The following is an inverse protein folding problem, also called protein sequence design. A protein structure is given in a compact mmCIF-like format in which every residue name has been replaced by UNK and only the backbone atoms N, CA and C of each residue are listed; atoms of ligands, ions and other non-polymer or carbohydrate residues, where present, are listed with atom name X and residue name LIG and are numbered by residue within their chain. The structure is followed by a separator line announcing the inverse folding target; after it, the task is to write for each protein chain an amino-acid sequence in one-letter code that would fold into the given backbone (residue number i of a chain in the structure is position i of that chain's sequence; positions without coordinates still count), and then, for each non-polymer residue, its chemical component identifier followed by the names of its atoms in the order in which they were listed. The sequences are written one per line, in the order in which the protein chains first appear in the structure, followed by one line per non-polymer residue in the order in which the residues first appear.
data_IF_021591075115
#
_entry.id   IF_021591075115
#
_cell.length_a   1.000
_cell.length_b   1.000
_cell.length_c   1.000
_cell.angle_alpha   90.00
_cell.angle_beta   90.00
_cell.angle_gamma   90.00
#
_symmetry.space_group_name_H-M   'P 1'
#
loop_
_entity.id
_entity.type
_entity.pdbx_description
1 polymer ?
#
# COMPACT_ATOMS: atom_id res chain seq x y z
N UNK A 1 -18.07 33.05 22.82
CA UNK A 1 -18.48 31.62 22.68
C UNK A 1 -17.32 31.13 21.59
N UNK A 2 -16.39 30.78 22.14
CA UNK A 2 -15.10 30.01 20.83
C UNK A 2 -14.06 29.43 21.37
N UNK A 3 -14.60 28.59 23.02
CA UNK A 3 -13.93 27.55 23.22
C UNK A 3 -14.84 25.94 22.96
N UNK A 4 -15.09 26.07 22.57
CA UNK A 4 -16.15 24.71 22.12
C UNK A 4 -15.12 23.68 21.04
N UNK A 5 -14.76 24.72 19.69
CA UNK A 5 -14.33 23.97 18.78
C UNK A 5 -13.12 23.52 18.96
N UNK A 6 -11.90 23.63 19.80
CA UNK A 6 -10.77 23.10 20.36
C UNK A 6 -10.30 22.06 20.75
N UNK A 7 -11.47 21.51 21.33
CA UNK A 7 -11.47 20.18 22.48
C UNK A 7 -12.18 19.51 21.16
N UNK A 8 -12.97 19.68 20.59
CA UNK A 8 -13.40 18.31 19.59
C UNK A 8 -12.55 17.91 18.88
N UNK A 9 -11.52 18.95 18.35
CA UNK A 9 -10.44 18.39 17.21
C UNK A 9 -8.95 17.81 17.36
N UNK A 10 -8.78 18.39 19.05
CA UNK A 10 -8.08 17.41 19.42
C UNK A 10 -8.26 15.82 19.85
N UNK A 11 -9.70 15.39 20.22
CA UNK A 11 -9.97 14.49 20.52
C UNK A 11 -10.54 13.10 19.17
N UNK A 12 -10.62 14.13 17.97
CA UNK A 12 -10.77 13.17 17.06
C UNK A 12 -9.09 12.84 16.46
N UNK A 13 -8.71 13.61 16.43
CA UNK A 13 -6.55 13.24 16.14
C UNK A 13 -6.17 12.24 16.88
N UNK A 14 -6.55 12.23 18.65
CA UNK A 14 -6.45 10.93 18.92
C UNK A 14 -6.80 9.73 18.81
N UNK A 15 -8.38 9.76 18.40
CA UNK A 15 -9.07 8.37 18.28
C UNK A 15 -8.44 8.05 16.73
N UNK A 16 -8.06 9.08 15.38
CA UNK A 16 -7.34 8.82 14.32
C UNK A 16 -6.09 7.79 14.76
N UNK A 17 -5.28 8.42 15.65
CA UNK A 17 -4.04 8.11 16.02
C UNK A 17 -3.88 6.54 16.21
N UNK A 18 -5.15 5.85 17.41
CA UNK A 18 -5.07 4.80 17.88
C UNK A 18 -6.15 3.89 17.23
N UNK A 19 -6.40 4.12 16.14
CA UNK A 19 -6.70 3.02 15.23
C UNK A 19 -5.96 2.30 14.28
N UNK A 20 -4.71 2.91 13.94
CA UNK A 20 -3.65 2.60 13.26
C UNK A 20 -3.03 1.39 13.98
N UNK A 21 -2.94 0.93 14.93
CA UNK A 21 -1.68 0.09 15.77
C UNK A 21 -2.39 -1.31 15.68
N UNK A 22 -3.95 -1.87 15.54
CA UNK A 22 -4.33 -2.78 16.16
C UNK A 22 -4.16 -4.16 14.57
N UNK A 23 -3.98 -3.78 13.21
CA UNK A 23 -3.61 -4.99 12.38
C UNK A 23 -2.72 -5.93 13.15
N UNK A 24 -2.49 -7.37 13.41
CA UNK A 24 -1.32 -8.38 13.64
C UNK A 24 -1.06 -8.13 12.03
N UNK A 25 -0.07 -8.27 11.79
CA UNK A 25 1.05 -8.62 10.61
C UNK A 25 1.03 -9.83 11.02
N UNK A 26 0.38 -11.04 9.94
CA UNK A 26 0.74 -12.05 9.65
C UNK A 26 1.75 -12.00 8.03
N UNK A 27 3.33 -12.26 8.81
CA UNK A 27 3.76 -12.82 8.02
C UNK A 27 3.91 -14.33 7.36
N UNK A 28 3.46 -14.25 6.39
CA UNK A 28 3.40 -15.45 5.45
C UNK A 28 4.60 -15.07 4.77
N UNK A 29 5.39 -15.71 4.89
CA UNK A 29 6.56 -15.98 4.09
C UNK A 29 6.15 -17.14 2.70
N UNK A 30 5.91 -17.17 1.23
CA UNK A 30 6.12 -17.54 0.41
C UNK A 30 5.03 -17.09 -0.33
N UNK A 31 5.41 -16.83 -2.17
CA UNK A 31 5.44 -16.99 -3.16
C UNK A 31 6.42 -16.84 -4.41
N UNK A 32 6.23 -18.17 -4.82
CA UNK A 32 7.01 -18.14 -5.63
C UNK A 32 6.40 -18.11 -7.23
N UNK A 33 6.01 -17.03 -7.73
CA UNK A 33 4.98 -16.45 -8.69
C UNK A 33 4.68 -17.46 -9.63
N UNK A 34 5.25 -18.16 -10.28
CA UNK A 34 5.16 -18.77 -10.97
C UNK A 34 5.33 -20.22 -11.10
N UNK A 35 6.00 -20.61 -10.07
CA UNK A 35 5.98 -22.22 -9.75
C UNK A 35 7.22 -22.38 -10.18
N UNK A 36 7.84 -24.17 -10.38
CA UNK A 36 8.64 -24.50 -10.92
C UNK A 36 9.34 -24.20 -12.11
N UNK A 37 10.03 -23.90 -12.53
CA UNK A 37 10.66 -23.61 -13.49
C UNK A 37 12.23 -24.67 -14.02
N UNK A 38 12.84 -24.78 -15.05
CA UNK A 38 13.44 -25.40 -15.84
C UNK A 38 14.81 -24.75 -15.15
N UNK A 39 15.92 -25.58 -15.16
CA UNK A 39 17.11 -25.05 -14.19
C UNK A 39 16.90 -24.53 -12.18
N UNK A 40 15.46 -24.86 -12.00
CA UNK A 40 15.63 -24.28 -10.56
C UNK A 40 16.13 -25.78 -10.11
N UNK A 41 16.52 -25.16 -8.75
CA UNK A 41 16.52 -26.37 -7.62
C UNK A 41 15.18 -26.79 -6.74
N UNK A 42 14.23 -28.19 -6.47
CA UNK A 42 13.19 -28.17 -5.44
C UNK A 42 13.59 -28.73 -4.82
N UNK A 43 13.23 -28.65 -3.32
CA UNK A 43 12.99 -30.02 -2.79
C UNK A 43 11.52 -30.54 -2.76
N UNK A 44 11.62 -31.75 -3.15
CA UNK A 44 10.06 -32.69 -3.06
C UNK A 44 10.35 -33.74 -2.15
N UNK A 45 8.57 -33.46 -1.25
CA UNK A 45 8.63 -35.00 -0.46
C UNK A 45 7.93 -35.76 -1.68
N UNK A 46 8.00 -36.99 -2.13
CA UNK A 46 7.15 -37.67 -2.90
C UNK A 46 7.18 -39.15 -2.45
N UNK A 47 6.03 -39.68 -2.84
CA UNK A 47 6.09 -41.29 -3.46
C UNK A 47 6.09 -42.02 -4.56
N UNK A 48 7.19 -42.72 -4.93
CA UNK A 48 6.58 -43.52 -6.58
C UNK A 48 6.00 -45.08 -6.34
N UNK A 49 4.86 -45.08 -6.22
CA UNK A 49 4.62 -46.73 -7.07
C UNK A 49 4.26 -46.75 -8.46
N UNK A 50 4.48 -48.32 -8.79
CA UNK A 50 4.03 -48.95 -9.73
C UNK A 50 2.99 -50.47 -9.97
N UNK A 51 2.51 -50.38 -10.77
CA UNK A 51 1.68 -51.50 -11.06
C UNK A 51 2.32 -52.71 -12.05
N UNK A 52 3.20 -53.44 -10.87
CA UNK A 52 4.04 -54.59 -11.65
C UNK A 52 3.51 -55.41 -12.47
N UNK A 53 1.87 -56.21 -12.48
CA UNK A 53 1.57 -57.09 -13.51
C UNK A 53 -0.20 -56.35 -13.79
N UNK A 54 -0.11 -55.40 -14.08
CA UNK A 54 -1.10 -54.38 -14.19
C UNK A 54 -3.06 -54.90 -14.05
N UNK A 55 -2.88 -55.61 -12.59
CA UNK A 55 -4.02 -56.17 -11.88
C UNK A 55 -4.84 -55.28 -11.10
N UNK A 56 -4.21 -53.89 -11.07
CA UNK A 56 -4.90 -53.11 -9.91
C UNK A 56 -4.09 -52.89 -9.18
N UNK A 57 -2.77 -53.73 -7.94
CA UNK A 57 -2.31 -53.75 -7.20
C UNK A 57 -0.83 -53.12 -7.36
N UNK A 58 -0.92 -52.06 -6.38
CA UNK A 58 0.33 -50.72 -6.48
C UNK A 58 1.29 -51.22 -5.08
N UNK A 59 2.69 -51.26 -5.98
CA UNK A 59 3.81 -51.22 -4.76
C UNK A 59 5.03 -50.16 -4.99
N UNK A 60 5.47 -49.58 -4.00
CA UNK A 60 6.03 -48.70 -3.91
C UNK A 60 7.39 -48.95 -4.14
N UNK A 61 8.11 -47.89 -5.02
CA UNK A 61 9.45 -48.27 -5.27
C UNK A 61 10.56 -47.21 -5.04
N UNK A 62 9.98 -45.99 -4.53
CA UNK A 62 10.90 -44.85 -4.08
C UNK A 62 9.68 -43.85 -3.14
N UNK A 63 10.46 -43.54 -2.40
CA UNK A 63 9.85 -42.66 -0.75
C UNK A 63 10.94 -41.63 -0.49
N UNK A 64 10.49 -40.66 -0.23
CA UNK A 64 11.15 -39.48 0.23
C UNK A 64 10.50 -37.82 1.07
N UNK A 65 9.61 -39.03 1.86
CA UNK A 65 7.92 -38.49 2.55
C UNK A 65 8.74 -37.24 3.60
N UNK A 66 10.21 -37.67 4.25
CA UNK A 66 10.28 -36.94 5.45
C UNK A 66 11.38 -35.69 5.55
N UNK A 67 12.02 -36.16 4.65
CA UNK A 67 13.26 -35.24 4.74
C UNK A 67 13.45 -34.74 3.14
N UNK A 68 12.29 -35.13 1.97
CA UNK A 68 12.02 -34.53 0.71
C UNK A 68 13.58 -35.18 -0.23
N UNK A 69 13.42 -34.83 -1.30
CA UNK A 69 14.62 -34.83 -1.84
C UNK A 69 14.90 -33.69 -3.30
N UNK A 70 16.21 -33.62 -3.03
CA UNK A 70 16.59 -31.85 -3.71
C UNK A 70 16.63 -33.06 -5.56
N UNK A 71 15.94 -31.67 -6.63
CA UNK A 71 16.37 -32.60 -7.96
C UNK A 71 16.14 -31.08 -8.34
N UNK A 72 17.26 -31.12 -9.61
CA UNK A 72 17.50 -30.13 -10.27
C UNK A 72 16.70 -30.17 -11.44
N UNK A 73 15.73 -29.49 -12.02
CA UNK A 73 14.18 -29.40 -12.77
C UNK A 73 15.20 -29.33 -14.16
N UNK A 74 16.24 -30.28 -14.72
CA UNK A 74 16.64 -30.29 -15.73
C UNK A 74 16.32 -31.29 -17.11
N UNK A 75 15.96 -31.41 -18.18
CA UNK A 75 15.54 -32.60 -19.01
C UNK A 75 17.13 -33.42 -19.52
N UNK A 76 16.58 -34.45 -18.73
CA UNK A 76 17.37 -35.29 -19.13
C UNK A 76 18.50 -36.16 -17.82
N UNK A 77 17.37 -35.36 -16.36
CA UNK A 77 18.65 -35.47 -15.28
C UNK A 77 16.94 -36.30 -14.38
N UNK A 78 16.35 -36.34 -14.61
CA UNK A 78 14.71 -36.75 -14.21
C UNK A 78 14.74 -37.60 -15.23
N UNK A 79 13.41 -38.68 -15.17
CA UNK A 79 12.18 -39.16 -15.84
C UNK A 79 11.99 -38.02 -16.50
N UNK A 80 11.45 -38.12 -17.97
CA UNK A 80 10.88 -36.97 -18.74
C UNK A 80 9.34 -36.22 -18.10
N UNK A 81 8.22 -37.60 -17.79
CA UNK A 81 7.46 -37.40 -17.36
C UNK A 81 7.23 -37.37 -15.68
N UNK A 82 8.19 -37.46 -14.87
CA UNK A 82 8.51 -36.82 -14.00
C UNK A 82 8.69 -34.88 -14.01
N UNK A 83 9.91 -34.55 -14.63
CA UNK A 83 10.10 -33.18 -15.05
C UNK A 83 8.80 -32.36 -15.71
N UNK A 84 8.06 -33.10 -16.24
CA UNK A 84 7.17 -32.37 -16.87
C UNK A 84 6.13 -32.17 -15.74
N UNK A 85 5.79 -33.39 -15.10
CA UNK A 85 5.10 -33.00 -13.98
C UNK A 85 5.66 -32.29 -12.72
N UNK A 86 6.59 -31.60 -12.40
CA UNK A 86 7.11 -30.90 -11.72
C UNK A 86 7.07 -29.29 -12.43
N UNK A 87 6.88 -29.32 -13.51
CA UNK A 87 7.07 -27.89 -13.91
C UNK A 87 5.78 -27.10 -13.77
N UNK A 88 5.72 -25.64 -13.15
CA UNK A 88 4.60 -24.83 -13.24
C UNK A 88 4.20 -25.39 -11.38
N UNK A 89 4.83 -26.54 -10.99
CA UNK A 89 4.06 -26.77 -9.19
C UNK A 89 4.33 -25.35 -8.71
N UNK A 90 3.82 -25.09 -7.53
CA UNK A 90 4.19 -24.30 -6.78
C UNK A 90 4.61 -24.72 -5.12
N UNK A 91 5.18 -23.67 -4.41
CA UNK A 91 5.58 -24.42 -3.24
C UNK A 91 4.43 -24.98 -2.07
N UNK A 92 4.09 -25.42 -1.55
CA UNK A 92 2.98 -26.19 -0.71
C UNK A 92 2.17 -26.59 -1.72
N UNK A 93 2.19 -26.58 -2.94
CA UNK A 93 1.59 -28.20 -3.70
C UNK A 93 1.76 -29.04 -3.65
N UNK A 94 0.53 -29.78 -3.56
CA UNK A 94 0.26 -31.71 -4.19
C UNK A 94 0.05 -31.69 -5.20
N UNK A 95 0.58 -32.87 -5.93
CA UNK A 95 0.20 -33.30 -7.23
C UNK A 95 0.56 -34.72 -7.45
N UNK A 96 -0.64 -35.73 -7.72
CA UNK A 96 -0.16 -36.88 -8.23
C UNK A 96 0.34 -36.57 -9.84
N UNK A 97 1.20 -37.38 -10.19
CA UNK A 97 2.12 -37.35 -11.55
C UNK A 97 1.88 -38.20 -12.12
N UNK A 98 1.29 -38.66 -12.94
CA UNK A 98 1.15 -40.02 -13.54
C UNK A 98 1.77 -40.00 -14.82
N UNK A 99 3.25 -41.01 -14.91
CA UNK A 99 4.12 -41.11 -16.16
C UNK A 99 3.90 -42.21 -16.62
N UNK A 100 3.40 -42.49 -17.99
CA UNK A 100 3.37 -43.68 -19.22
C UNK A 100 4.54 -43.61 -19.40
N UNK A 101 4.33 -44.97 -19.81
CA UNK A 101 6.02 -45.77 -19.98
C UNK A 101 7.03 -45.44 -20.98
N UNK A 102 6.44 -44.80 -22.17
CA UNK A 102 7.56 -43.65 -22.91
C UNK A 102 7.66 -42.68 -22.33
N UNK A 103 7.63 -42.08 -21.56
CA UNK A 103 8.29 -40.74 -20.30
C UNK A 103 8.56 -41.30 -19.03
N UNK A 104 9.05 -42.84 -18.76
CA UNK A 104 9.42 -43.01 -17.46
C UNK A 104 10.93 -43.49 -17.77
N UNK A 105 11.04 -44.94 -17.55
CA UNK A 105 12.52 -45.89 -17.46
C UNK A 105 12.23 -46.17 -19.05
N UNK A 106 13.18 -45.82 -19.98
CA UNK A 106 13.62 -46.33 -21.34
C UNK A 106 14.30 -46.63 -21.96
N UNK A 107 14.78 -47.75 -22.03
CA UNK A 107 16.31 -48.18 -22.73
C UNK A 107 17.00 -48.15 -21.89
N UNK A 108 16.93 -49.02 -20.43
CA UNK A 108 17.90 -49.20 -19.30
C UNK A 108 18.24 -49.71 -19.62
N UNK A 109 19.86 -50.01 -19.06
CA UNK A 109 21.21 -50.97 -19.41
C UNK A 109 20.43 -52.54 -18.97
N UNK A 110 20.46 -53.60 -19.65
CA UNK A 110 20.08 -54.88 -19.01
C UNK A 110 20.47 -54.99 -17.53
N UNK A 111 20.31 -55.97 -16.73
CA UNK A 111 20.85 -56.34 -15.63
C UNK A 111 20.99 -54.92 -14.38
N UNK A 112 20.30 -53.38 -14.93
CA UNK A 112 20.24 -52.27 -13.92
C UNK A 112 19.07 -52.45 -12.75
N UNK A 113 19.27 -51.72 -11.47
CA UNK A 113 18.04 -51.82 -10.57
C UNK A 113 16.74 -51.41 -11.72
N UNK A 114 16.75 -50.63 -11.89
CA UNK A 114 15.87 -49.81 -13.09
C UNK A 114 14.85 -50.73 -14.68
N UNK A 115 15.82 -51.65 -14.45
CA UNK A 115 15.48 -52.67 -15.30
C UNK A 115 13.61 -53.35 -15.13
N UNK A 116 13.44 -53.47 -13.74
CA UNK A 116 12.08 -53.54 -13.98
C UNK A 116 10.95 -52.22 -13.85
N UNK A 117 11.51 -51.36 -14.11
CA UNK A 117 10.45 -50.01 -14.35
C UNK A 117 10.38 -50.18 -16.15
N UNK A 118 11.17 -50.37 -16.75
CA UNK A 118 11.09 -50.55 -18.31
C UNK A 118 9.34 -50.89 -18.62
N UNK A 119 8.86 -50.17 -19.16
CA UNK A 119 7.28 -50.21 -19.79
C UNK A 119 6.70 -49.85 -18.93
N UNK A 120 6.87 -49.61 -17.36
CA UNK A 120 5.34 -49.55 -16.51
C UNK A 120 5.23 -48.02 -16.79
N UNK A 121 3.64 -47.95 -16.23
CA UNK A 121 3.54 -46.87 -15.69
C UNK A 121 4.01 -46.22 -14.22
N UNK A 122 4.74 -45.09 -14.00
CA UNK A 122 4.84 -44.67 -13.19
C UNK A 122 3.60 -43.66 -12.24
N UNK A 123 3.87 -43.67 -11.08
CA UNK A 123 2.57 -42.70 -10.11
C UNK A 123 3.51 -42.35 -8.56
N UNK A 124 4.02 -40.62 -9.11
CA UNK A 124 4.29 -39.86 -8.22
C UNK A 124 3.03 -38.96 -7.42
N UNK A 125 2.93 -39.79 -6.30
CA UNK A 125 1.83 -38.42 -5.25
C UNK A 125 3.38 -37.40 -4.48
N UNK A 126 3.39 -36.30 -4.81
CA UNK A 126 3.98 -34.98 -4.90
C UNK A 126 4.03 -34.34 -4.13
N UNK A 127 4.83 -33.55 -3.16
CA UNK A 127 4.93 -32.45 -2.67
C UNK A 127 5.59 -31.32 -2.38
N UNK A 128 6.07 -29.70 -3.11
CA UNK A 128 6.75 -29.14 -3.08
C UNK A 128 6.95 -28.86 -2.09
N UNK A 129 8.21 -29.00 -1.14
CA UNK A 129 8.15 -27.91 0.27
C UNK A 129 9.26 -26.80 -0.21
N UNK A 130 10.29 -26.94 -1.19
CA UNK A 130 10.94 -25.59 -1.37
C UNK A 130 11.80 -25.15 -2.75
N UNK A 131 11.65 -23.90 -3.49
CA UNK A 131 12.27 -24.07 -4.44
C UNK A 131 13.93 -23.40 -3.64
N UNK A 132 14.76 -24.05 -3.59
CA UNK A 132 16.51 -23.43 -2.92
C UNK A 132 17.11 -22.55 -3.82
N UNK A 133 17.24 -22.89 -5.57
CA UNK A 133 18.12 -22.38 -6.44
C UNK A 133 16.83 -21.90 -7.22
N UNK A 134 16.98 -20.31 -7.54
CA UNK A 134 15.46 -20.11 -8.25
C UNK A 134 15.54 -18.57 -7.84
N UNK A 135 16.72 -17.54 -7.76
CA UNK A 135 16.64 -16.46 -7.83
C UNK A 135 15.36 -16.01 -8.53
N UNK A 136 14.29 -15.96 -8.48
CA UNK A 136 13.19 -15.36 -9.18
C UNK A 136 12.82 -14.26 -8.54
N UNK A 137 12.95 -12.57 -8.60
CA UNK A 137 12.53 -11.64 -8.20
C UNK A 137 10.40 -12.20 -8.40
N UNK A 138 10.20 -12.39 -7.29
CA UNK A 138 8.68 -12.67 -7.98
C UNK A 138 7.40 -11.29 -7.63
N UNK A 139 8.47 -10.34 -8.27
CA UNK A 139 7.47 -8.93 -7.40
C UNK A 139 6.83 -8.71 -8.34
N UNK A 140 5.81 -8.94 -8.39
CA UNK A 140 4.39 -8.48 -9.19
C UNK A 140 3.78 -8.06 -7.84
N UNK A 141 4.68 -7.92 -6.62
CA UNK A 141 4.03 -7.43 -4.93
C UNK A 141 5.19 -6.64 -4.51
N UNK A 142 5.57 -5.36 -5.58
CA UNK A 142 5.88 -4.30 -5.02
C UNK A 142 6.84 -4.69 -3.94
N UNK A 143 8.00 -5.56 -3.76
CA UNK A 143 9.27 -5.16 -3.11
C UNK A 143 10.11 -4.22 -3.14
N UNK A 144 9.04 -2.87 -3.36
CA UNK A 144 9.93 -1.79 -3.34
C UNK A 144 8.98 -0.60 -2.51
N UNK A 145 8.28 -1.15 -2.08
CA UNK A 145 7.04 -0.21 -1.72
C UNK A 145 6.81 -0.08 0.08
N UNK A 146 7.22 0.96 0.54
CA UNK A 146 6.20 1.93 1.19
C UNK A 146 6.20 1.59 2.92
N UNK A 147 7.97 1.53 3.71
CA UNK A 147 7.57 1.80 4.93
C UNK A 147 8.62 3.15 4.45
N UNK A 148 9.68 3.61 3.98
CA UNK A 148 9.90 4.79 3.42
C UNK A 148 9.34 5.75 2.37
N UNK A 149 8.81 5.18 1.77
CA UNK A 149 7.68 6.20 0.51
C UNK A 149 6.64 5.83 0.65
N UNK A 150 5.86 5.48 2.10
CA UNK A 150 4.63 5.47 2.69
C UNK A 150 4.62 6.72 3.38
N UNK A 151 6.04 6.22 4.87
CA UNK A 151 6.68 7.32 4.85
C UNK A 151 6.85 9.04 4.19
N UNK A 152 7.31 9.14 3.76
CA UNK A 152 7.79 10.34 2.49
C UNK A 152 6.33 10.92 1.88
N UNK A 153 5.23 10.21 1.69
CA UNK A 153 4.05 10.39 1.13
C UNK A 153 3.21 10.76 2.69
N UNK A 154 3.03 10.26 3.43
CA UNK A 154 2.65 10.87 4.81
C UNK A 154 3.00 12.24 5.69
N UNK A 155 4.16 12.07 5.47
CA UNK A 155 5.24 13.67 6.33
C UNK A 155 4.78 14.28 4.47
N UNK A 156 4.60 13.97 3.68
CA UNK A 156 4.68 15.14 2.50
C UNK A 156 3.47 15.65 2.56
N UNK A 157 2.08 14.63 2.87
CA UNK A 157 0.51 15.24 3.09
C UNK A 157 0.56 15.84 4.47
N UNK A 158 1.47 15.71 5.29
CA UNK A 158 0.98 16.42 6.28
C UNK A 158 1.53 17.40 6.72
N UNK A 159 3.11 17.45 5.73
CA UNK A 159 3.56 19.19 5.28
C UNK A 159 3.09 19.77 4.88
N UNK A 160 2.36 19.12 3.78
CA UNK A 160 1.58 20.01 2.87
C UNK A 160 0.30 20.45 3.53
N UNK A 161 -0.74 20.40 4.10
CA UNK A 161 -1.47 20.18 5.12
C UNK A 161 -1.35 21.61 5.69
N UNK A 162 0.27 21.37 6.42
CA UNK A 162 0.71 22.42 7.35
C UNK A 162 0.58 23.41 6.84
N UNK A 163 1.69 23.49 5.86
CA UNK A 163 2.22 24.85 4.51
C UNK A 163 0.70 25.18 4.11
N UNK A 164 -0.29 24.60 3.50
CA UNK A 164 -1.47 25.28 3.05
C UNK A 164 -2.31 25.96 4.30
N UNK A 165 -2.59 25.47 5.41
CA UNK A 165 -3.39 26.10 6.91
C UNK A 165 -2.20 27.13 7.14
N UNK A 166 -1.39 27.08 6.82
CA UNK A 166 -0.40 28.19 7.36
C UNK A 166 -0.48 29.34 6.57
N UNK A 167 -0.70 28.89 5.30
CA UNK A 167 -0.87 30.01 4.17
C UNK A 167 -2.30 30.66 4.17
N UNK A 168 -3.15 29.54 4.58
CA UNK A 168 -4.84 30.15 4.68
C UNK A 168 -4.83 30.87 6.11
N UNK A 169 -4.20 30.91 7.20
CA UNK A 169 -4.21 31.21 8.45
C UNK A 169 -3.62 32.52 8.08
N UNK A 170 -2.61 32.90 6.85
CA UNK A 170 -1.61 33.74 6.92
C UNK A 170 -3.01 35.03 5.99
N UNK A 171 -3.63 34.31 4.91
CA UNK A 171 -4.49 35.10 3.97
C UNK A 171 -5.58 35.57 4.94
N UNK A 172 -6.17 34.47 5.56
CA UNK A 172 -7.46 35.17 6.54
C UNK A 172 -7.04 36.38 7.18
N UNK A 173 -5.62 36.45 7.60
CA UNK A 173 -5.23 37.48 8.35
C UNK A 173 -4.90 38.82 7.66
N UNK A 174 -4.28 38.35 6.52
CA UNK A 174 -4.11 39.20 5.32
C UNK A 174 -5.56 40.17 4.79
N UNK A 175 -7.02 39.58 4.99
CA UNK A 175 -8.00 39.74 4.05
C UNK A 175 -8.64 40.71 5.56
N UNK A 176 -8.37 40.64 6.65
CA UNK A 176 -8.64 40.78 8.26
C UNK A 176 -8.30 42.56 8.17
N UNK A 177 -7.06 42.74 7.70
CA UNK A 177 -6.13 43.72 7.42
C UNK A 177 -7.10 44.60 6.34
N UNK A 178 -8.10 44.35 5.35
CA UNK A 178 -8.57 45.32 4.60
C UNK A 178 -10.20 45.76 4.88
N UNK A 179 -10.63 45.14 5.86
CA UNK A 179 -11.76 45.18 6.72
C UNK A 179 -11.40 46.28 7.82
N UNK A 180 -10.31 47.40 7.88
CA UNK A 180 -11.15 48.65 8.62
C UNK A 180 -11.49 49.85 7.91
N UNK A 181 -12.58 50.11 8.03
CA UNK A 181 -13.15 50.87 6.88
C UNK A 181 -12.19 52.48 7.12
N UNK A 182 -10.81 52.60 6.52
CA UNK A 182 -10.45 53.70 5.93
C UNK A 182 -11.40 54.83 5.27
N UNK A 183 -11.64 56.00 5.65
CA UNK A 183 -12.21 57.33 4.61
C UNK A 183 -11.02 56.70 3.70
N UNK A 184 -10.66 56.58 2.48
CA UNK A 184 -9.86 56.91 1.44
C UNK A 184 -9.40 58.30 1.75
N UNK A 185 -10.66 58.91 1.42
CA UNK A 185 -10.91 60.63 0.86
C UNK A 185 -11.43 61.17 1.34
N UNK A 186 -10.83 62.09 2.94
CA UNK A 186 -11.19 63.48 2.95
C UNK A 186 -10.44 64.21 2.58
N UNK A 187 -10.56 64.86 1.50
CA UNK A 187 -9.54 65.91 0.89
C UNK A 187 -9.55 67.57 1.81
N UNK A 188 -8.24 67.54 1.61
CA UNK A 188 -8.00 68.89 2.78
C UNK A 188 -8.09 69.33 2.13
N UNK A 189 -9.17 70.41 1.61
CA UNK A 189 -8.80 72.05 0.75
C UNK A 189 -9.04 72.99 1.85
N UNK A 190 -8.13 73.45 2.57
CA UNK A 190 -8.38 74.70 3.02
C UNK A 190 -7.02 74.88 4.25
N UNK A 191 -6.56 75.80 4.46
CA UNK A 191 -5.66 76.23 5.72
C UNK A 191 -5.94 76.54 7.07
N UNK A 192 -6.52 75.18 7.92
CA UNK A 192 -6.49 75.82 9.57
C UNK A 192 -7.35 74.65 9.95
N UNK A 193 -6.54 73.99 11.12
CA UNK A 193 -6.64 72.16 11.38
C UNK A 193 -7.87 72.51 12.09
N UNK A 194 -8.93 71.43 11.75
CA UNK A 194 -9.92 70.82 12.39
C UNK A 194 -9.95 69.41 12.28
N UNK A 195 -9.85 68.29 13.18
CA UNK A 195 -9.95 67.14 12.38
C UNK A 195 -11.02 66.75 11.41
N UNK A 196 -10.55 66.38 10.56
CA UNK A 196 -11.85 65.89 9.00
C UNK A 196 -12.10 64.71 9.19
N UNK A 197 -12.29 63.90 10.19
CA UNK A 197 -13.07 62.68 10.31
C UNK A 197 -13.45 62.48 12.17
N UNK A 198 -14.15 61.43 12.27
CA UNK A 198 -15.23 61.46 13.66
C UNK A 198 -15.92 60.73 13.35
N UNK A 199 -16.45 60.38 14.12
CA UNK A 199 -17.81 58.82 14.49
C UNK A 199 -18.99 59.70 14.94
N UNK A 200 -20.00 59.25 14.81
CA UNK A 200 -21.87 59.01 14.81
C UNK A 200 -21.61 58.73 16.56
N UNK A 201 -21.66 59.70 17.11
CA UNK A 201 -22.04 59.49 19.21
C UNK A 201 -23.14 58.87 19.14
N UNK A 202 -24.16 57.98 18.11
CA UNK A 202 -25.12 57.08 18.60
C UNK A 202 -24.51 55.53 17.64
N UNK A 203 -24.34 55.58 16.62
CA UNK A 203 -24.10 54.31 15.99
C UNK A 203 -22.52 54.01 15.77
N UNK A 204 -21.51 54.94 16.36
CA UNK A 204 -19.88 54.74 15.87
C UNK A 204 -19.75 54.80 14.75
N UNK A 205 -20.58 55.11 13.77
CA UNK A 205 -20.29 55.30 12.37
C UNK A 205 -19.03 56.40 11.98
N UNK A 206 -18.14 56.19 11.30
CA UNK A 206 -17.05 56.75 10.70
C UNK A 206 -17.83 57.74 9.54
N UNK A 207 -17.35 59.44 9.20
CA UNK A 207 -17.99 60.39 8.36
C UNK A 207 -17.14 61.81 8.87
N UNK A 208 -16.63 61.91 7.09
CA UNK A 208 -16.17 63.04 7.03
C UNK A 208 -17.15 64.39 7.63
N UNK A 209 -15.94 65.28 8.47
CA UNK A 209 -16.95 66.39 9.04
C UNK A 209 -18.05 67.07 7.97
N UNK A 210 -17.64 67.49 6.94
CA UNK A 210 -18.34 67.93 6.29
C UNK A 210 -19.79 67.66 5.56
N UNK A 211 -19.59 66.12 5.68
CA UNK A 211 -20.40 65.15 4.74
C UNK A 211 -21.88 64.82 6.39
N UNK A 212 -20.89 64.98 7.14
CA UNK A 212 -22.02 64.83 8.71
C UNK A 212 -23.23 66.55 8.68
N UNK A 213 -22.90 66.94 7.98
CA UNK A 213 -23.11 68.33 8.28
C UNK A 213 -25.04 68.54 8.35
N UNK A 214 -25.38 67.68 7.59
CA UNK A 214 -27.02 66.94 7.53
C UNK A 214 -27.48 66.13 8.31
N UNK A 215 -26.89 65.97 9.75
CA UNK A 215 -26.91 64.77 10.43
C UNK A 215 -26.02 63.53 9.98
N UNK A 216 -26.49 62.11 10.90
CA UNK A 216 -26.20 60.67 10.50
C UNK A 216 -26.64 60.38 9.75
N UNK A 217 -26.26 60.00 8.17
CA UNK A 217 -27.36 59.28 7.21
C UNK A 217 -27.87 58.13 7.85
N UNK A 218 -27.38 57.14 8.55
CA UNK A 218 -27.55 56.22 9.26
C UNK A 218 -28.31 55.80 10.23
N UNK A 219 -28.18 57.09 10.61
CA UNK A 219 -29.35 56.84 12.35
C UNK A 219 -29.86 58.44 13.18
N UNK A 220 -30.03 58.83 11.68
CA UNK A 220 -30.69 60.26 11.87
C UNK A 220 -30.32 61.37 13.28
N UNK A 221 -28.63 60.67 13.94
CA UNK A 221 -28.46 61.61 14.86
C UNK A 221 -27.67 62.50 14.81
N UNK A 222 -27.45 63.70 15.18
CA UNK A 222 -26.75 65.06 15.49
C UNK A 222 -25.25 65.13 16.27
N UNK A 223 -24.98 64.37 16.79
CA UNK A 223 -24.02 64.05 17.55
C UNK A 223 -22.63 63.39 16.85
N UNK A 224 -21.68 64.23 16.60
CA UNK A 224 -20.27 64.09 16.47
C UNK A 224 -19.52 63.99 17.08
N UNK A 225 -18.43 63.00 17.30
CA UNK A 225 -17.37 63.06 18.19
C UNK A 225 -16.42 62.71 17.45
N UNK A 226 -15.77 64.03 17.43
CA UNK A 226 -14.06 63.68 16.78
C UNK A 226 -13.39 62.82 17.21
N UNK A 227 -12.67 62.44 16.24
CA UNK A 227 -11.64 61.41 16.65
C UNK A 227 -10.46 62.04 16.90
#
# INVERSE_FOLDING_TARGET
MKHTNLSIIMSIIIIVQLFSISTPISVTAYTSCDGIEEGDVALVQYTGTYDPDGDGEFEEFDRHRDNGAEFTIEPGRLIDGFYNGLLGMKVGERKNIIVPPSQGYVNVPPGSPQEKFEGQTLYFDTYIVSIIQGERDCDGANSGDSFGNQLASFFGYVAGILVISFIAIYFYYSLQKQTTPKCEHCSSEGRNDVPSEGKCGKCGQFYCRKSFSRGCPSCTANSFVPN
#
